data_IF_600783188028
#
_entry.id   IF_600783188028
#
_cell.length_a   1.000
_cell.length_b   1.000
_cell.length_c   1.000
_cell.angle_alpha   90.00
_cell.angle_beta   90.00
_cell.angle_gamma   90.00
#
_symmetry.space_group_name_H-M   'P 1'
#
loop_
_entity.id
_entity.type
_entity.pdbx_description
1 polymer ?
#
# COMPACT_ATOMS: atom_id res chain seq x y z
N UNK A 1 4.30 -23.74 -18.70
CA UNK A 1 3.84 -22.23 -17.90
C UNK A 1 4.99 -21.28 -17.60
N UNK A 2 4.99 -20.41 -18.20
CA UNK A 2 6.04 -19.51 -17.90
C UNK A 2 5.83 -19.12 -15.99
N UNK A 3 7.19 -19.20 -15.64
CA UNK A 3 6.33 -19.23 -14.25
C UNK A 3 6.73 -18.08 -13.36
N UNK A 4 5.00 -17.65 -12.53
CA UNK A 4 4.19 -16.53 -12.36
C UNK A 4 5.16 -15.44 -11.90
N UNK A 5 5.66 -16.38 -10.52
CA UNK A 5 6.96 -15.67 -9.45
C UNK A 5 8.03 -15.14 -10.08
N UNK A 6 8.27 -15.60 -11.65
CA UNK A 6 9.69 -15.12 -12.24
C UNK A 6 9.47 -13.67 -12.70
N UNK A 7 9.91 -12.46 -12.68
CA UNK A 7 10.02 -11.54 -13.34
C UNK A 7 10.20 -11.19 -14.99
N UNK A 8 9.20 -10.37 -15.00
CA UNK A 8 9.32 -9.86 -16.87
C UNK A 8 10.02 -9.36 -17.40
N UNK A 9 10.45 -9.53 -18.76
CA UNK A 9 11.49 -8.59 -19.28
C UNK A 9 10.83 -7.08 -19.46
N UNK A 10 11.89 -6.45 -18.71
CA UNK A 10 11.52 -4.90 -18.77
C UNK A 10 10.15 -4.48 -17.82
N UNK A 11 9.52 -5.44 -16.69
CA UNK A 11 9.18 -4.90 -15.07
C UNK A 11 10.16 -4.34 -14.59
N UNK A 12 9.27 -3.31 -14.21
CA UNK A 12 10.08 -2.46 -13.22
C UNK A 12 9.55 -3.53 -11.77
N UNK A 13 10.32 -2.77 -10.38
CA UNK A 13 10.45 -3.55 -9.25
C UNK A 13 8.66 -3.09 -8.38
N UNK A 14 8.30 -2.00 -8.97
CA UNK A 14 6.83 -1.78 -8.30
C UNK A 14 5.99 -3.05 -8.75
N UNK A 15 6.23 -2.99 -10.42
CA UNK A 15 5.28 -3.56 -10.69
C UNK A 15 5.10 -5.05 -10.28
N UNK A 16 6.23 -5.43 -10.62
CA UNK A 16 6.86 -7.03 -10.10
C UNK A 16 5.90 -7.33 -8.88
N UNK A 17 6.12 -6.49 -7.90
CA UNK A 17 5.62 -6.15 -6.37
C UNK A 17 4.35 -6.60 -6.12
N UNK A 18 3.72 -5.49 -7.40
CA UNK A 18 2.04 -5.55 -7.06
C UNK A 18 1.99 -7.12 -7.70
N UNK A 19 2.14 -7.65 -8.47
CA UNK A 19 2.06 -8.75 -9.56
C UNK A 19 1.50 -10.07 -8.67
N UNK A 20 2.87 -10.00 -7.86
CA UNK A 20 3.43 -11.26 -7.06
C UNK A 20 2.19 -11.28 -5.71
N UNK A 21 2.35 -10.18 -4.75
CA UNK A 21 1.08 -9.63 -3.83
C UNK A 21 -0.41 -10.45 -4.22
N UNK A 22 -0.59 -10.39 -5.76
CA UNK A 22 -1.54 -11.01 -5.89
C UNK A 22 -1.80 -12.78 -6.24
N UNK A 23 -0.76 -13.33 -6.09
CA UNK A 23 -0.56 -14.62 -6.14
C UNK A 23 -1.43 -15.15 -4.59
N UNK A 24 -1.78 -15.83 -4.93
CA UNK A 24 -2.33 -16.79 -3.42
C UNK A 24 -0.96 -17.74 -2.62
N UNK A 25 -0.20 -17.96 -3.49
CA UNK A 25 1.01 -19.02 -2.62
C UNK A 25 2.13 -18.06 -3.64
N UNK A 26 3.20 -18.65 -2.56
CA UNK A 26 4.49 -17.99 -3.05
C UNK A 26 5.82 -18.97 -2.94
N UNK A 27 6.44 -19.07 -3.49
CA UNK A 27 7.86 -19.75 -2.72
C UNK A 27 8.88 -18.87 -2.26
N UNK A 28 9.44 -19.61 -1.33
CA UNK A 28 10.11 -19.25 -0.16
C UNK A 28 11.11 -18.15 -1.01
N UNK A 29 11.93 -18.74 -1.44
CA UNK A 29 12.94 -18.07 -2.80
C UNK A 29 11.80 -16.54 -2.94
N UNK A 30 10.62 -16.48 -3.57
CA UNK A 30 10.42 -15.17 -3.72
C UNK A 30 10.26 -13.76 -2.49
N UNK A 31 9.49 -15.03 -1.70
CA UNK A 31 9.72 -13.95 0.04
C UNK A 31 10.62 -13.57 0.49
N UNK A 32 11.95 -14.41 0.79
CA UNK A 32 14.08 -14.38 0.70
C UNK A 32 14.21 -12.92 -0.39
N UNK A 33 13.81 -13.30 -1.63
CA UNK A 33 14.83 -12.64 -2.48
C UNK A 33 14.18 -11.53 -3.30
N UNK A 34 13.00 -11.11 -3.14
CA UNK A 34 12.30 -10.47 -3.92
C UNK A 34 11.49 -9.66 -2.31
N UNK A 35 11.18 -9.74 -0.84
CA UNK A 35 10.60 -9.04 -0.53
C UNK A 35 11.85 -8.86 0.83
N UNK A 36 12.60 -9.68 1.31
CA UNK A 36 13.59 -9.56 2.40
C UNK A 36 15.03 -8.91 1.91
N UNK A 37 15.41 -9.66 0.87
CA UNK A 37 17.05 -9.29 0.41
C UNK A 37 17.02 -8.50 -0.86
N UNK A 38 17.65 -7.40 -0.77
CA UNK A 38 18.60 -6.89 -2.02
C UNK A 38 19.79 -6.76 -1.61
N UNK A 39 20.32 -6.97 -0.44
CA UNK A 39 22.02 -6.82 0.18
C UNK A 39 22.00 -7.81 1.77
N UNK A 40 22.04 -8.64 1.48
CA UNK A 40 22.38 -9.81 3.17
C UNK A 40 23.76 -8.51 3.93
N UNK A 41 23.54 -7.92 4.65
CA UNK A 41 24.82 -7.61 5.16
C UNK A 41 25.29 -8.91 6.32
N UNK A 42 24.85 -9.58 6.94
CA UNK A 42 24.88 -10.38 8.44
C UNK A 42 24.23 -11.73 7.91
N UNK A 43 24.63 -13.07 7.51
CA UNK A 43 24.41 -14.32 7.55
C UNK A 43 23.50 -14.68 8.77
N UNK A 44 24.31 -14.16 9.74
CA UNK A 44 23.09 -14.50 11.19
C UNK A 44 21.53 -14.12 10.91
N UNK A 45 21.65 -12.91 10.10
CA UNK A 45 19.82 -12.32 9.68
C UNK A 45 19.24 -13.75 9.33
N UNK A 46 20.00 -13.63 8.04
CA UNK A 46 19.20 -14.70 7.72
C UNK A 46 19.33 -15.98 8.18
N UNK A 47 19.92 -16.66 8.79
CA UNK A 47 19.73 -17.60 9.39
C UNK A 47 18.61 -17.77 10.41
N UNK A 48 18.33 -16.63 11.20
CA UNK A 48 17.63 -16.07 12.12
C UNK A 48 15.99 -16.01 11.53
N UNK A 49 16.42 -15.45 9.79
CA UNK A 49 14.84 -15.12 9.51
C UNK A 49 14.45 -17.10 9.40
N UNK A 50 15.12 -17.94 8.80
CA UNK A 50 15.18 -19.06 8.31
C UNK A 50 14.01 -20.04 9.75
N UNK A 51 14.89 -19.92 10.76
CA UNK A 51 14.35 -20.17 11.94
C UNK A 51 12.86 -19.83 12.48
N UNK A 52 12.61 -18.34 11.86
CA UNK A 52 11.18 -17.86 12.54
C UNK A 52 10.47 -18.59 11.41
N UNK A 53 11.00 -18.60 10.12
CA UNK A 53 9.78 -18.64 9.15
C UNK A 53 9.64 -20.71 9.62
N UNK A 54 10.33 -21.08 9.91
CA UNK A 54 9.51 -22.68 10.35
C UNK A 54 9.19 -22.75 11.59
N UNK A 55 9.99 -22.03 12.58
CA UNK A 55 8.80 -21.67 13.86
C UNK A 55 6.89 -21.54 13.36
N UNK A 56 6.65 -20.39 12.34
CA UNK A 56 5.37 -19.97 12.20
C UNK A 56 4.96 -20.58 11.18
N UNK A 57 5.46 -21.64 10.02
CA UNK A 57 4.34 -22.31 9.26
C UNK A 57 5.25 -24.15 9.41
N UNK A 58 5.72 -24.66 10.65
CA UNK A 58 5.78 -25.79 10.20
C UNK A 58 5.40 -27.22 9.65
N UNK A 59 4.25 -26.34 9.04
CA UNK A 59 3.43 -27.66 8.32
C UNK A 59 3.84 -27.46 6.53
N UNK A 60 4.71 -26.67 6.25
CA UNK A 60 5.46 -26.17 5.04
C UNK A 60 6.12 -27.78 4.63
N UNK A 61 6.56 -28.31 4.05
CA UNK A 61 7.52 -29.19 3.20
C UNK A 61 8.88 -29.11 3.42
N UNK A 62 9.15 -28.40 4.53
CA UNK A 62 10.79 -28.27 5.04
C UNK A 62 11.00 -29.93 4.92
N UNK A 63 11.98 -29.40 3.82
CA UNK A 63 12.78 -31.36 4.22
C UNK A 63 13.63 -31.21 5.52
N UNK A 64 12.57 -32.59 5.82
CA UNK A 64 12.91 -32.49 7.50
C UNK A 64 14.82 -33.41 7.52
N UNK A 65 15.03 -33.68 6.46
CA UNK A 65 16.87 -33.50 6.51
C UNK A 65 17.47 -32.03 6.43
N UNK A 66 16.67 -30.66 7.02
CA UNK A 66 17.07 -29.82 7.14
C UNK A 66 18.43 -29.63 8.27
N UNK A 67 19.88 -29.71 7.95
CA UNK A 67 20.60 -29.49 8.94
C UNK A 67 21.12 -28.38 9.54
N UNK A 68 21.28 -27.99 10.62
CA UNK A 68 21.29 -26.67 11.47
C UNK A 68 22.37 -26.09 10.80
N UNK A 69 22.31 -24.73 10.86
CA UNK A 69 23.77 -23.92 10.80
C UNK A 69 24.68 -24.62 11.70
N UNK A 70 24.54 -24.96 12.46
CA UNK A 70 25.72 -25.34 13.70
C UNK A 70 26.52 -26.85 12.98
N UNK A 71 25.53 -27.61 11.79
CA UNK A 71 26.29 -28.56 11.87
C UNK A 71 26.95 -28.80 10.23
N UNK A 72 27.49 -27.20 10.51
CA UNK A 72 28.29 -26.81 8.65
C UNK A 72 29.76 -26.14 9.29
N UNK A 73 30.79 -26.48 9.04
CA UNK A 73 32.25 -26.06 8.97
C UNK A 73 32.25 -24.66 8.75
N UNK A 74 31.48 -23.83 8.00
CA UNK A 74 31.37 -22.66 7.86
C UNK A 74 29.92 -21.94 7.48
N UNK A 75 29.51 -20.82 7.26
CA UNK A 75 28.53 -20.45 6.74
C UNK A 75 27.99 -19.87 5.59
N UNK A 76 29.05 -20.21 4.89
CA UNK A 76 29.07 -19.74 3.23
C UNK A 76 28.06 -21.33 2.66
N UNK A 77 28.86 -22.22 3.31
CA UNK A 77 28.14 -23.81 3.11
C UNK A 77 26.60 -24.10 3.50
N UNK A 78 26.69 -23.22 4.50
CA UNK A 78 25.57 -23.09 5.18
C UNK A 78 23.91 -22.53 4.59
N UNK A 79 25.04 -21.48 3.92
CA UNK A 79 23.59 -20.52 3.01
C UNK A 79 23.24 -21.33 1.81
N UNK A 80 24.36 -21.96 1.22
CA UNK A 80 24.22 -22.63 -0.58
C UNK A 80 23.27 -23.78 0.07
N UNK A 81 23.08 -24.42 1.20
CA UNK A 81 22.40 -25.27 1.57
C UNK A 81 20.96 -25.34 1.97
N UNK A 82 21.03 -24.12 2.67
CA UNK A 82 19.96 -22.80 2.55
C UNK A 82 18.60 -22.83 1.28
N UNK A 83 19.83 -22.21 0.70
CA UNK A 83 19.44 -21.69 -0.70
C UNK A 83 18.81 -22.99 -1.75
N UNK A 84 19.38 -24.22 -1.41
CA UNK A 84 19.10 -25.26 -2.39
C UNK A 84 17.73 -26.15 -1.84
N UNK A 85 17.86 -25.83 -0.12
CA UNK A 85 16.75 -26.61 0.45
C UNK A 85 15.67 -26.38 0.67
N UNK A 86 15.83 -24.84 0.32
CA UNK A 86 14.21 -23.69 0.56
C UNK A 86 13.16 -23.50 -0.39
N UNK A 87 14.04 -23.68 -1.57
CA UNK A 87 13.19 -23.49 -2.97
C UNK A 87 12.10 -23.69 -3.57
N UNK A 88 11.66 -24.74 -2.81
CA UNK A 88 10.37 -25.90 -3.17
C UNK A 88 9.41 -25.38 -1.98
N UNK A 89 9.72 -24.92 -0.72
CA UNK A 89 8.50 -24.05 0.26
C UNK A 89 7.85 -23.02 -0.74
N UNK A 90 6.36 -23.29 0.05
CA UNK A 90 4.73 -22.77 -0.95
C UNK A 90 4.38 -22.16 0.48
N UNK A 91 4.26 -21.19 0.48
CA UNK A 91 3.67 -20.16 1.58
C UNK A 91 2.68 -19.36 0.89
N UNK A 92 1.01 -19.54 1.54
CA UNK A 92 0.03 -18.63 1.32
C UNK A 92 0.44 -17.47 1.54
N UNK A 93 0.53 -16.36 0.68
CA UNK A 93 0.52 -15.41 0.47
C UNK A 93 -0.38 -14.28 1.70
N UNK A 94 -0.90 -14.52 1.85
CA UNK A 94 -1.49 -13.76 2.90
C UNK A 94 -1.55 -14.37 4.78
N UNK A 95 -0.95 -15.45 4.61
CA UNK A 95 -0.65 -15.71 6.11
C UNK A 95 0.64 -15.22 5.88
N UNK A 96 1.95 -15.29 5.09
CA UNK A 96 2.82 -14.39 5.63
C UNK A 96 2.99 -13.22 5.65
N UNK A 97 1.81 -12.33 4.84
CA UNK A 97 1.75 -10.87 5.23
C UNK A 97 1.23 -10.83 6.70
N UNK A 98 0.26 -11.34 7.14
CA UNK A 98 -0.43 -11.61 8.37
C UNK A 98 0.51 -11.79 9.69
N UNK A 99 1.43 -12.91 9.66
CA UNK A 99 2.68 -13.10 10.18
C UNK A 99 3.45 -11.52 10.45
N UNK A 100 4.02 -11.31 9.16
CA UNK A 100 4.87 -10.38 9.65
C UNK A 100 4.45 -9.15 10.32
N UNK A 101 3.01 -8.89 10.20
CA UNK A 101 1.94 -7.55 10.46
C UNK A 101 2.06 -8.20 11.89
N UNK A 102 1.51 -9.14 12.40
CA UNK A 102 1.44 -9.50 13.78
C UNK A 102 2.68 -9.92 14.63
N UNK A 103 3.79 -10.11 14.24
CA UNK A 103 4.67 -10.56 15.28
C UNK A 103 6.45 -9.37 14.90
N UNK A 104 5.78 -8.18 14.07
CA UNK A 104 6.42 -7.03 14.12
C UNK A 104 7.89 -7.50 13.15
N UNK A 105 7.67 -8.54 12.33
CA UNK A 105 8.84 -8.73 11.98
C UNK A 105 10.26 -8.21 11.24
N UNK A 106 9.43 -6.80 10.18
CA UNK A 106 10.04 -5.59 10.24
C UNK A 106 10.93 -5.21 11.13
N UNK A 107 10.51 -4.70 12.01
CA UNK A 107 10.99 -3.98 13.64
C UNK A 107 11.94 -5.07 13.69
N UNK A 108 11.69 -6.43 14.33
CA UNK A 108 12.79 -7.25 14.50
C UNK A 108 14.13 -7.67 13.38
N UNK A 109 13.80 -7.45 12.20
CA UNK A 109 14.60 -7.21 11.46
C UNK A 109 15.70 -5.92 11.33
N UNK A 110 14.81 -5.06 11.76
CA UNK A 110 15.56 -3.72 12.05
C UNK A 110 16.50 -4.14 12.96
N UNK A 111 16.24 -4.59 14.10
CA UNK A 111 16.87 -4.81 15.71
C UNK A 111 18.03 -5.78 15.04
N UNK A 112 18.09 -6.66 13.87
CA UNK A 112 19.22 -7.34 13.81
C UNK A 112 20.28 -6.21 12.61
N UNK A 113 19.99 -5.12 12.85
CA UNK A 113 20.92 -4.74 11.97
C UNK A 113 20.70 -4.24 10.33
N UNK A 114 19.66 -4.98 9.79
CA UNK A 114 18.95 -5.09 8.85
C UNK A 114 18.19 -3.81 8.55
N UNK A 115 18.04 -3.71 7.09
CA UNK A 115 17.55 -2.66 6.90
C UNK A 115 16.14 -3.42 5.57
N UNK A 116 14.79 -3.45 6.29
CA UNK A 116 13.85 -4.22 5.50
C UNK A 116 13.54 -2.57 3.90
N UNK A 117 13.88 -3.32 2.84
CA UNK A 117 13.36 -2.47 1.59
C UNK A 117 11.82 -1.75 1.64
N UNK A 118 11.91 -0.92 1.23
CA UNK A 118 10.52 -0.02 1.05
C UNK A 118 9.35 -0.57 0.01
N UNK A 119 9.93 -1.83 -0.86
CA UNK A 119 9.38 -2.59 -1.57
C UNK A 119 8.65 -3.86 -0.65
N UNK A 120 9.37 -4.33 0.45
CA UNK A 120 8.85 -5.59 1.51
C UNK A 120 7.89 -4.86 2.07
N UNK A 121 7.94 -3.53 2.53
CA UNK A 121 6.45 -2.67 3.43
C UNK A 121 5.80 -2.75 2.49
N UNK A 122 6.12 -2.03 1.31
CA UNK A 122 4.71 -1.99 0.31
C UNK A 122 4.23 -3.20 -0.15
N UNK A 123 4.68 -4.38 -0.28
CA UNK A 123 4.31 -5.83 -0.46
C UNK A 123 3.05 -6.39 0.81
N UNK A 124 3.73 -5.92 2.02
CA UNK A 124 2.68 -6.01 2.92
C UNK A 124 1.45 -5.74 3.65
N UNK A 125 1.59 -4.25 3.30
CA UNK A 125 0.81 -3.15 2.73
C UNK A 125 -0.75 -4.22 1.55
N UNK A 126 -0.13 -4.16 0.66
CA UNK A 126 -0.92 -4.78 -0.26
C UNK A 126 -1.26 -5.84 -0.21
N UNK A 127 -0.82 -6.82 0.23
CA UNK A 127 -1.41 -8.42 0.72
C UNK A 127 -2.39 -8.28 1.61
N UNK A 128 -2.25 -7.30 2.88
CA UNK A 128 -2.91 -6.85 3.75
C UNK A 128 -4.27 -6.09 3.76
N UNK A 129 -4.39 -5.62 2.51
CA UNK A 129 -5.54 -4.29 1.59
C UNK A 129 -5.34 -3.48 2.73
N UNK A 130 -4.04 -2.41 2.85
CA UNK A 130 -3.57 -1.60 3.99
C UNK A 130 -3.55 -0.24 2.73
N UNK A 131 -2.40 -0.82 1.79
CA UNK A 131 -2.75 -0.09 0.64
C UNK A 131 -4.24 -1.09 -0.14
N UNK A 132 -4.95 0.38 -0.37
CA UNK A 132 -6.03 -0.64 -1.26
C UNK A 132 -5.12 -1.67 -2.99
N UNK A 133 -5.85 -2.14 -3.33
CA UNK A 133 -5.37 -2.34 -4.66
C UNK A 133 -5.97 -1.29 -5.31
N UNK A 134 -4.91 -0.26 -5.31
CA UNK A 134 -4.83 1.15 -5.79
C UNK A 134 -5.15 0.96 -7.26
N UNK A 135 -6.31 0.88 -8.32
CA UNK A 135 -6.20 1.53 -9.50
C UNK A 135 -5.43 2.37 -9.69
N UNK A 136 -4.68 1.97 -10.63
CA UNK A 136 -3.20 2.95 -11.33
C UNK A 136 -3.52 4.12 -10.83
N UNK A 137 -2.52 5.14 -10.41
CA UNK A 137 -2.50 6.54 -10.45
C UNK A 137 -2.58 7.13 -11.87
N UNK A 138 -3.97 7.46 -12.00
CA UNK A 138 -4.17 7.59 -13.53
C UNK A 138 -3.26 9.04 -13.05
N UNK A 139 -2.14 9.78 -13.49
CA UNK A 139 -1.54 10.84 -13.76
C UNK A 139 -2.72 11.98 -13.34
N UNK A 140 -2.98 12.43 -12.66
CA UNK A 140 -3.85 13.71 -12.22
C UNK A 140 -3.27 14.82 -13.00
N UNK A 141 -3.84 14.84 -14.23
CA UNK A 141 -3.65 15.31 -15.78
C UNK A 141 -3.92 16.69 -14.84
N UNK A 142 -2.92 18.08 -14.77
CA UNK A 142 -3.50 19.33 -14.40
C UNK A 142 -4.57 20.49 -14.32
N UNK A 143 -5.59 19.27 -15.12
CA UNK A 143 -7.20 19.88 -14.98
C UNK A 143 -7.80 19.58 -13.92
N UNK A 144 -7.12 18.25 -13.16
CA UNK A 144 -7.72 17.44 -11.98
C UNK A 144 -7.12 18.24 -10.53
N UNK A 145 -6.18 18.70 -10.97
CA UNK A 145 -5.27 19.14 -9.61
C UNK A 145 -6.14 21.30 -9.76
N UNK A 146 -6.31 21.89 -10.71
CA UNK A 146 -6.82 23.25 -10.56
C UNK A 146 -8.65 22.47 -10.92
N UNK A 147 -9.18 21.21 -10.97
CA UNK A 147 -10.39 21.44 -10.16
C UNK A 147 -10.84 21.28 -8.74
N UNK A 148 -9.42 21.03 -8.46
CA UNK A 148 -9.57 20.22 -6.47
C UNK A 148 -9.15 21.94 -6.20
N UNK A 149 -8.51 22.62 -6.54
CA UNK A 149 -7.80 24.35 -6.32
C UNK A 149 -9.32 24.86 -6.42
N UNK A 150 -10.17 25.03 -7.43
CA UNK A 150 -11.77 25.53 -7.25
C UNK A 150 -12.01 24.79 -6.41
N UNK A 151 -12.53 23.68 -6.45
CA UNK A 151 -12.99 23.06 -5.36
C UNK A 151 -12.95 23.82 -4.05
N UNK A 152 -11.75 24.07 -3.61
CA UNK A 152 -11.61 24.79 -2.43
C UNK A 152 -11.73 25.98 -2.03
N UNK A 153 -11.61 26.80 -3.11
CA UNK A 153 -11.68 28.14 -3.47
C UNK A 153 -12.91 28.37 -3.16
N UNK A 154 -14.09 28.02 -3.80
CA UNK A 154 -15.41 27.74 -3.79
C UNK A 154 -16.46 27.31 -2.83
N UNK A 155 -15.57 26.41 -1.76
CA UNK A 155 -15.94 26.10 -0.29
C UNK A 155 -15.98 27.24 0.42
N UNK A 156 -14.85 27.82 0.67
CA UNK A 156 -14.13 28.74 1.46
C UNK A 156 -14.72 29.75 1.19
N UNK A 157 -15.40 30.51 0.32
CA UNK A 157 -15.84 31.43 -0.17
C UNK A 157 -17.42 31.28 0.10
N UNK A 158 -18.15 30.12 -0.61
CA UNK A 158 -19.28 29.71 -0.11
C UNK A 158 -19.28 29.39 1.36
N UNK A 159 -18.90 29.09 2.29
CA UNK A 159 -18.63 29.38 3.86
C UNK A 159 -18.66 30.79 4.19
N UNK A 160 -18.26 31.63 3.81
CA UNK A 160 -17.64 33.05 3.87
C UNK A 160 -19.40 33.67 3.98
N UNK A 161 -19.39 33.59 2.57
CA UNK A 161 -21.49 33.98 2.44
C UNK A 161 -22.49 33.39 3.00
N UNK A 162 -22.48 31.82 3.41
CA UNK A 162 -23.45 31.06 4.16
C UNK A 162 -23.02 31.11 5.61
N UNK A 163 -22.19 32.14 6.25
CA UNK A 163 -22.01 32.55 7.98
C UNK A 163 -22.35 34.14 7.65
N UNK A 164 -22.59 34.83 6.78
CA UNK A 164 -22.52 35.79 6.68
C UNK A 164 -24.02 36.63 6.65
N UNK A 165 -24.85 35.55 5.66
CA UNK A 165 -26.67 36.03 5.68
C UNK A 165 -26.94 34.64 5.20
N UNK A 166 -27.74 33.69 6.48
CA UNK A 166 -28.43 33.18 6.94
C UNK A 166 -29.73 32.98 6.01
N UNK A 167 -30.57 34.26 5.51
CA UNK A 167 -31.17 34.37 4.53
C UNK A 167 -31.23 33.54 3.11
N UNK A 168 -29.59 33.01 2.67
CA UNK A 168 -28.80 32.00 1.85
C UNK A 168 -29.33 30.62 1.71
N UNK A 169 -29.51 30.34 0.65
CA UNK A 169 -29.58 28.81 0.57
C UNK A 169 -28.30 27.87 -0.12
N UNK A 170 -27.40 27.10 -0.03
CA UNK A 170 -26.32 26.61 -0.93
C UNK A 170 -26.85 27.01 -2.15
N UNK A 171 -27.69 26.62 -2.66
CA UNK A 171 -28.05 26.26 -3.93
C UNK A 171 -28.34 27.90 -4.72
N UNK A 172 -28.53 28.77 -3.50
CA UNK A 172 -28.29 30.85 -4.14
C UNK A 172 -27.13 30.91 -4.55
N UNK A 173 -26.27 30.69 -3.16
CA UNK A 173 -24.90 31.01 -3.05
C UNK A 173 -24.04 30.71 -4.82
N UNK A 174 -24.87 29.55 -4.82
CA UNK A 174 -23.93 29.01 -6.42
C UNK A 174 -24.11 29.89 -7.41
N UNK A 175 -24.81 30.96 -7.30
CA UNK A 175 -25.16 31.95 -8.36
C UNK A 175 -24.47 33.33 -8.04
N UNK A 176 -23.67 33.78 -7.05
CA UNK A 176 -22.86 34.84 -6.29
C UNK A 176 -21.92 34.87 -7.48
N UNK A 177 -21.57 36.44 -7.90
CA UNK A 177 -20.13 36.64 -8.28
C UNK A 177 -18.98 36.11 -7.74
N UNK A 178 -18.78 36.29 -6.41
CA UNK A 178 -17.89 36.07 -5.80
C UNK A 178 -17.37 34.68 -5.75
N UNK A 179 -18.19 33.33 -6.16
CA UNK A 179 -17.82 32.30 -6.39
C UNK A 179 -17.71 32.19 -8.03
N UNK A 180 -18.48 32.67 -8.57
CA UNK A 180 -17.78 32.34 -9.96
C UNK A 180 -16.56 32.77 -10.41
N UNK A 181 -15.95 33.92 -9.89
CA UNK A 181 -15.35 34.15 -9.84
C UNK A 181 -13.53 33.48 -9.56
N UNK A 182 -13.82 32.63 -8.05
CA UNK A 182 -12.70 32.03 -7.84
C UNK A 182 -12.86 30.23 -8.29
N UNK A 183 -14.13 30.14 -9.14
CA UNK A 183 -14.11 28.67 -9.63
C UNK A 183 -14.34 28.99 -11.07
N UNK A 184 -14.34 29.89 -11.97
CA UNK A 184 -14.94 29.80 -13.23
C UNK A 184 -15.12 28.49 -13.84
N UNK A 185 -16.31 28.47 -15.53
CA UNK A 185 -16.63 27.30 -15.94
C UNK A 185 -16.99 26.46 -15.19
N UNK A 186 -18.06 26.51 -14.01
CA UNK A 186 -18.59 25.43 -13.84
C UNK A 186 -20.27 25.84 -13.65
N UNK A 187 -20.91 24.68 -14.24
CA UNK A 187 -22.22 24.37 -13.88
C UNK A 187 -23.32 24.50 -12.63
N UNK A 188 -23.92 25.37 -12.21
CA UNK A 188 -24.71 25.06 -11.18
C UNK A 188 -25.23 23.79 -10.19
N UNK A 189 -25.44 22.54 -10.98
CA UNK A 189 -24.91 21.34 -10.98
C UNK A 189 -23.76 21.05 -10.13
N UNK A 190 -22.39 21.50 -10.74
CA UNK A 190 -21.34 20.97 -10.62
C UNK A 190 -20.99 21.29 -8.68
N UNK A 191 -21.41 22.82 -8.55
CA UNK A 191 -21.45 24.03 -7.28
C UNK A 191 -22.37 23.18 -6.04
N UNK A 192 -23.43 22.57 -6.63
CA UNK A 192 -24.36 21.80 -5.82
C UNK A 192 -23.42 20.54 -4.95
N UNK A 193 -23.58 19.93 -6.02
CA UNK A 193 -22.99 18.42 -5.59
C UNK A 193 -21.51 18.66 -4.80
N UNK A 194 -20.59 19.71 -5.15
CA UNK A 194 -19.62 20.01 -4.42
C UNK A 194 -19.74 20.73 -2.80
N UNK A 195 -20.44 22.00 -2.42
CA UNK A 195 -21.27 22.29 -1.88
C UNK A 195 -21.99 21.95 -0.74
N UNK A 196 -22.83 20.84 -0.93
CA UNK A 196 -23.76 20.28 -0.33
C UNK A 196 -23.86 20.17 1.31
N UNK A 197 -22.29 19.96 1.56
CA UNK A 197 -21.80 19.52 2.61
C UNK A 197 -21.70 20.87 3.95
N UNK A 198 -21.95 21.93 3.08
CA UNK A 198 -22.05 23.00 3.39
C UNK A 198 -23.51 22.99 4.22
N UNK A 199 -24.65 22.55 3.83
CA UNK A 199 -26.04 22.75 3.99
C UNK A 199 -26.37 21.94 5.14
N UNK A 200 -27.59 22.11 5.73
CA UNK A 200 -27.71 20.76 6.62
C UNK A 200 -28.63 19.87 6.25
N UNK A 201 -27.93 18.92 6.50
CA UNK A 201 -28.78 17.30 6.12
C UNK A 201 -28.28 17.37 4.37
N UNK A 202 -27.07 18.11 3.89
CA UNK A 202 -26.31 17.66 2.71
C UNK A 202 -27.72 18.09 1.83
N UNK A 203 -28.49 18.91 1.91
CA UNK A 203 -29.62 19.52 1.60
C UNK A 203 -29.03 20.90 0.84
N UNK A 204 -28.51 21.22 -0.65
CA UNK A 204 -28.57 22.62 -0.99
C UNK A 204 -29.17 23.75 -0.81
N UNK A 205 -30.84 22.98 -1.09
CA UNK A 205 -32.08 24.40 -1.01
C UNK A 205 -32.38 24.21 0.68
N UNK A 206 -31.69 24.17 1.32
CA UNK A 206 -32.15 24.10 2.67
C UNK A 206 -31.48 25.58 3.33
N UNK A 207 -31.85 26.46 3.95
CA UNK A 207 -31.37 27.54 4.31
C UNK A 207 -30.59 26.97 5.90
N UNK A 208 -29.52 27.67 6.58
CA UNK A 208 -29.07 27.64 7.76
C UNK A 208 -30.15 27.49 9.29
N UNK A 209 -30.06 26.14 9.87
CA UNK A 209 -30.88 25.93 10.89
C UNK A 209 -30.43 27.31 11.74
N UNK A 210 -31.98 28.26 12.29
CA UNK A 210 -31.57 28.73 13.18
C UNK A 210 -31.54 28.50 14.95
#
# INVERSE_FOLDING_TARGET
MKDPERRQSGEGDEAYIRRIAKLPILSYDTVLHSIFINEIKNVLSLVTLGEWFRGEFPELDWDSSMRSPWDFDNLEDYVKYTDINLHSARIPTKNFAEWVGKKNILEAWRGLGEEPTPLAEFFIELVNGKTGIEQKPKAKSARWKAAHEHREAARKVAKVLWDKNDSLTIAGITRHNEIQKVAPKYGDAWYREHLKDLAPSNRPGRRKKK
#
